data_IF_469251163844
#
_entry.id   IF_469251163844
#
_cell.length_a   1.000
_cell.length_b   1.000
_cell.length_c   1.000
_cell.angle_alpha   90.00
_cell.angle_beta   90.00
_cell.angle_gamma   90.00
#
_symmetry.space_group_name_H-M   'P 1'
#
loop_
_entity.id
_entity.type
_entity.pdbx_description
1 polymer ?
#
# COMPACT_ATOMS: atom_id res chain seq x y z
N UNK A 1 -8.53 1.46 0.05
CA UNK A 1 -8.11 -0.08 0.31
C UNK A 1 -6.42 -0.28 0.50
N UNK A 2 -6.21 -1.07 0.77
CA UNK A 2 -4.70 -1.83 1.46
C UNK A 2 -4.36 -2.31 0.40
N UNK A 3 -3.23 -2.02 -0.58
CA UNK A 3 -1.97 -3.21 -0.97
C UNK A 3 -0.38 -3.14 -0.79
N UNK A 4 -0.09 -4.32 -0.82
CA UNK A 4 1.25 -4.53 -1.19
C UNK A 4 1.51 -4.03 -2.44
N UNK A 5 2.50 -3.12 -2.50
CA UNK A 5 2.87 -2.51 -3.80
C UNK A 5 4.40 -2.95 -4.41
N UNK A 6 4.67 -3.69 -5.07
CA UNK A 6 6.05 -3.26 -5.52
C UNK A 6 5.90 -2.80 -6.70
N UNK A 7 7.05 -1.45 -6.86
CA UNK A 7 7.32 -0.84 -7.58
C UNK A 7 8.44 -0.78 -8.48
N UNK A 8 8.55 -0.53 -9.83
CA UNK A 8 9.26 -0.74 -10.69
C UNK A 8 10.96 -0.62 -10.11
N UNK A 9 12.08 -0.55 -10.65
CA UNK A 9 13.05 -0.45 -9.86
C UNK A 9 13.74 1.15 -9.60
N UNK A 10 13.03 1.49 -10.99
CA UNK A 10 13.66 2.88 -11.10
C UNK A 10 12.44 4.05 -10.22
N UNK A 11 11.23 3.43 -10.06
CA UNK A 11 10.30 4.23 -9.35
C UNK A 11 11.21 5.17 -7.80
N UNK A 12 12.43 5.24 -7.90
CA UNK A 12 13.27 6.40 -6.39
C UNK A 12 11.62 6.10 -5.07
N UNK A 13 11.24 5.16 -5.00
CA UNK A 13 10.14 5.13 -3.44
C UNK A 13 11.22 4.64 -2.74
N UNK A 14 12.30 4.93 -2.37
CA UNK A 14 13.29 5.23 -0.94
C UNK A 14 13.67 3.62 -0.31
N UNK A 15 14.28 3.04 -0.81
CA UNK A 15 14.80 1.78 -0.26
C UNK A 15 14.58 1.09 0.55
N UNK A 16 13.36 0.31 0.63
CA UNK A 16 12.89 -0.34 1.16
C UNK A 16 13.91 -1.74 1.68
N UNK A 17 14.06 -2.07 3.28
CA UNK A 17 14.60 -3.59 3.52
C UNK A 17 13.56 -4.93 2.98
N UNK A 18 12.37 -4.11 2.61
CA UNK A 18 11.80 -5.21 1.87
C UNK A 18 11.26 -4.82 0.56
N UNK A 19 10.32 -5.71 -0.29
CA UNK A 19 10.65 -5.65 -1.85
C UNK A 19 8.92 -4.77 -2.31
N UNK A 20 8.46 -4.81 -0.90
CA UNK A 20 6.94 -3.82 -1.42
C UNK A 20 6.84 -2.89 -0.50
N UNK A 21 6.16 -2.23 -0.45
CA UNK A 21 5.46 -0.42 0.50
C UNK A 21 3.99 -1.01 0.78
N UNK A 22 3.44 -1.15 1.96
CA UNK A 22 2.32 -1.15 1.90
C UNK A 22 1.60 0.70 1.84
N UNK A 23 0.55 0.44 1.02
CA UNK A 23 -0.32 1.93 0.43
C UNK A 23 -1.67 1.66 0.46
N UNK A 24 -2.28 2.59 1.01
CA UNK A 24 -3.24 2.86 1.21
C UNK A 24 -3.79 4.31 0.04
N UNK A 25 -4.81 3.46 -1.09
CA UNK A 25 -5.68 3.94 -1.89
C UNK A 25 -6.82 4.13 -1.44
N UNK A 26 -7.37 5.44 -1.16
CA UNK A 26 -8.64 5.59 -0.50
C UNK A 26 -9.45 5.59 -1.79
N UNK A 27 -9.22 6.10 -2.46
CA UNK A 27 -9.93 5.80 -4.00
C UNK A 27 -10.28 4.92 -5.14
N UNK A 28 -9.23 4.12 -4.86
CA UNK A 28 -9.37 2.28 -5.32
C UNK A 28 -10.72 1.79 -4.13
N UNK A 29 -11.24 1.10 -4.75
CA UNK A 29 -12.67 0.90 -4.30
C UNK A 29 -12.58 -0.81 -4.27
N UNK A 30 -12.18 -0.89 -5.63
CA UNK A 30 -11.92 -2.33 -6.12
C UNK A 30 -10.61 -2.77 -6.71
N UNK A 31 -10.21 -3.89 -6.85
CA UNK A 31 -8.98 -4.61 -7.31
C UNK A 31 -9.48 -3.94 -9.22
N UNK A 32 -10.46 -4.30 -9.65
CA UNK A 32 -10.42 -3.51 -10.75
C UNK A 32 -10.63 -2.38 -11.08
N UNK A 33 -10.69 -1.27 -10.42
CA UNK A 33 -10.16 -0.03 -10.24
C UNK A 33 -8.86 0.40 -10.45
N UNK A 34 -7.96 -0.94 -9.64
CA UNK A 34 -6.72 -0.62 -9.74
C UNK A 34 -6.09 -0.78 -11.10
N UNK A 35 -6.91 -2.34 -11.66
CA UNK A 35 -6.29 -2.72 -13.04
C UNK A 35 -6.54 -1.30 -14.40
N UNK A 36 -7.77 -0.99 -14.39
CA UNK A 36 -7.94 0.31 -15.19
C UNK A 36 -6.96 1.57 -14.92
N UNK A 37 -6.99 1.69 -13.69
CA UNK A 37 -6.08 2.97 -13.48
C UNK A 37 -4.40 2.31 -13.81
N UNK A 38 -3.52 0.83 -13.80
CA UNK A 38 -2.90 0.56 -14.13
C UNK A 38 -2.93 0.92 -15.92
N UNK A 39 -3.70 0.35 -16.38
CA UNK A 39 -4.20 0.23 -17.84
C UNK A 39 -3.59 1.26 -18.74
N UNK A 40 -4.61 2.86 -17.93
CA UNK A 40 -4.82 4.52 -18.29
C UNK A 40 -3.30 4.80 -17.81
N UNK A 41 -2.02 4.55 -17.29
CA UNK A 41 -1.11 4.93 -16.56
C UNK A 41 -1.53 6.12 -15.91
N UNK A 42 -2.59 5.81 -14.98
CA UNK A 42 -3.26 7.07 -14.31
C UNK A 42 -2.63 7.43 -13.20
N UNK A 43 -2.85 8.58 -12.30
CA UNK A 43 -1.82 9.29 -11.24
C UNK A 43 -2.81 8.92 -10.21
N UNK A 44 -1.98 8.38 -9.44
CA UNK A 44 -2.76 7.53 -7.98
C UNK A 44 -2.38 8.34 -7.52
N UNK A 45 -2.94 8.20 -5.95
CA UNK A 45 -2.74 9.54 -4.63
C UNK A 45 -2.98 8.47 -3.46
N UNK A 46 -2.12 8.48 -2.56
CA UNK A 46 -2.88 7.30 -0.84
C UNK A 46 -1.64 7.92 -0.08
N UNK A 47 -1.51 6.80 0.71
CA UNK A 47 -0.71 6.96 1.80
C UNK A 47 0.37 5.55 1.64
N UNK A 48 1.64 5.70 1.93
CA UNK A 48 2.23 4.73 2.61
C UNK A 48 1.95 4.55 3.72
N UNK A 49 2.18 3.52 4.30
CA UNK A 49 1.73 2.48 5.52
C UNK A 49 2.66 2.52 6.34
N UNK A 50 3.31 3.22 7.80
CA UNK A 50 4.19 3.11 8.41
C UNK A 50 3.99 1.79 9.84
N UNK A 51 4.32 0.57 9.54
CA UNK A 51 3.62 -0.55 10.07
C UNK A 51 4.59 -1.17 11.39
N UNK A 52 4.08 -1.99 12.04
CA UNK A 52 5.07 -3.33 12.54
C UNK A 52 4.02 -4.49 12.94
N UNK A 53 4.17 -5.56 13.04
CA UNK A 53 3.74 -6.52 13.43
C UNK A 53 3.19 -6.51 14.61
N UNK A 54 1.85 -6.90 15.06
CA UNK A 54 1.56 -7.18 16.45
C UNK A 54 1.76 -8.11 17.13
N UNK A 55 0.74 -8.80 18.28
CA UNK A 55 1.44 -10.02 19.16
C UNK A 55 0.59 -10.90 18.43
N UNK A 56 -0.73 -10.64 18.21
CA UNK A 56 -1.19 -12.18 17.45
C UNK A 56 -0.88 -12.34 16.21
N UNK A 57 -0.44 -13.51 16.17
CA UNK A 57 -0.28 -13.80 14.54
C UNK A 57 -1.18 -13.55 13.63
N UNK A 58 -0.92 -13.21 12.83
CA UNK A 58 -1.41 -12.61 11.19
C UNK A 58 -1.94 -10.91 11.24
N UNK A 59 -1.66 -10.10 12.52
CA UNK A 59 -1.45 -8.49 12.70
C UNK A 59 -0.85 -7.76 12.71
N UNK A 60 -1.23 -6.92 11.61
CA UNK A 60 -0.40 -5.85 11.35
C UNK A 60 -0.45 -4.81 11.97
N UNK A 61 -0.27 -3.96 12.78
CA UNK A 61 -0.39 -2.38 13.56
C UNK A 61 0.23 -1.42 11.96
N UNK A 62 -1.05 -0.31 12.33
CA UNK A 62 -0.66 0.70 11.25
C UNK A 62 -0.54 2.20 12.48
N UNK A 63 0.82 2.32 12.17
CA UNK A 63 1.40 3.49 13.00
C UNK A 63 1.47 4.64 12.73
N UNK A 64 0.93 4.79 11.10
CA UNK A 64 1.08 6.31 10.62
C UNK A 64 1.30 6.20 9.14
N UNK A 65 1.15 6.77 8.60
CA UNK A 65 0.08 7.58 7.34
C UNK A 65 1.30 8.52 6.45
N UNK A 66 2.19 8.09 5.84
CA UNK A 66 2.57 9.18 5.22
C UNK A 66 2.15 9.32 3.63
N UNK A 67 1.65 10.89 2.81
CA UNK A 67 0.81 10.99 2.06
C UNK A 67 2.17 10.62 0.48
N UNK A 68 1.40 9.78 -0.50
CA UNK A 68 2.14 9.39 -1.28
C UNK A 68 1.60 9.59 -2.71
N UNK A 69 2.25 9.98 -3.77
CA UNK A 69 1.26 10.14 -5.13
C UNK A 69 2.36 9.32 -6.14
N UNK A 70 1.85 8.68 -6.89
CA UNK A 70 2.54 8.07 -8.11
C UNK A 70 2.06 7.49 -9.11
N UNK A 71 2.50 7.40 -10.48
CA UNK A 71 2.03 6.95 -11.95
C UNK A 71 1.36 5.35 -11.77
N UNK A 72 0.26 4.81 -11.89
CA UNK A 72 -0.21 3.60 -11.81
C UNK A 72 0.78 2.59 -12.61
N UNK A 73 1.44 3.23 -13.56
CA UNK A 73 2.55 2.23 -14.38
C UNK A 73 3.96 2.36 -13.80
N UNK A 74 4.04 2.83 -12.86
CA UNK A 74 4.89 2.41 -11.71
C UNK A 74 5.32 1.32 -11.06
N UNK A 75 3.59 0.66 -10.86
CA UNK A 75 3.59 -0.72 -10.22
C UNK A 75 4.14 -1.73 -11.10
N UNK A 76 4.86 -2.82 -10.55
CA UNK A 76 5.10 -3.87 -10.99
C UNK A 76 4.46 -4.84 -10.67
N UNK A 77 3.82 -5.14 -9.32
CA UNK A 77 2.89 -5.66 -8.97
C UNK A 77 1.98 -5.30 -7.52
N UNK A 78 0.62 -5.78 -7.73
CA UNK A 78 -0.03 -4.96 -6.51
C UNK A 78 -0.71 -6.37 -5.73
N UNK A 79 -0.78 -6.14 -4.50
CA UNK A 79 -1.80 -7.20 -4.10
C UNK A 79 -2.03 -7.25 -2.53
N UNK A 80 -3.41 -7.72 -2.33
CA UNK A 80 -4.30 -7.76 -0.99
C UNK A 80 -2.69 -8.18 0.14
N UNK A 81 -2.92 -7.89 1.20
CA UNK A 81 -2.55 -7.89 2.64
C UNK A 81 -3.09 -8.94 2.84
N UNK A 82 -2.17 -10.29 3.55
CA UNK A 82 -3.17 -11.45 3.96
C UNK A 82 -3.09 -11.47 5.62
N UNK A 83 -2.44 -10.05 5.90
CA UNK A 83 -2.81 -9.89 7.29
C UNK A 83 -3.86 -8.80 7.31
N UNK A 84 -4.32 -9.09 9.03
CA UNK A 84 -5.49 -8.47 9.59
C UNK A 84 -4.38 -6.94 9.62
N UNK A 85 -5.15 -6.07 8.81
CA UNK A 85 -4.48 -4.50 9.22
C UNK A 85 -5.77 -4.09 10.53
N UNK A 86 -4.86 -3.02 11.41
CA UNK A 86 -5.37 -2.72 12.60
C UNK A 86 -5.00 -0.98 12.80
N UNK A 87 -5.66 0.24 13.19
CA UNK A 87 -5.07 0.97 13.49
C UNK A 87 -4.09 1.05 15.16
N UNK A 88 -3.27 1.51 15.67
CA UNK A 88 -2.68 1.62 16.78
C UNK A 88 -3.75 2.87 17.29
N UNK A 89 -4.66 2.54 18.28
CA UNK A 89 -5.37 3.07 19.17
C UNK A 89 -6.81 3.25 18.59
N UNK A 90 -7.41 2.11 18.06
CA UNK A 90 -8.52 1.39 17.80
C UNK A 90 -8.81 0.28 18.82
N UNK A 91 -8.38 0.43 20.07
CA UNK A 91 -8.87 -0.58 21.30
C UNK A 91 -9.56 0.90 22.10
N UNK A 92 -10.73 1.27 22.29
CA UNK A 92 -11.50 1.13 23.38
C UNK A 92 -13.51 0.72 22.85
#
# INVERSE_FOLDING_TARGET
>A
MIFQIWFQPHAQITRPAVPFVLVDLPRIETVSDLFVAMGEDSPLAGHRLQTRFGEERGVRLILGREPLAFRAGAIERAERPTWTMVEEGAAA
#
